data_IF_104390373162
#
_entry.id   IF_104390373162
#
_cell.length_a   1.000
_cell.length_b   1.000
_cell.length_c   1.000
_cell.angle_alpha   90.00
_cell.angle_beta   90.00
_cell.angle_gamma   90.00
#
_symmetry.space_group_name_H-M   'P 1'
#
loop_
_entity.id
_entity.type
_entity.pdbx_description
1 polymer ?
#
# COMPACT_ATOMS: atom_id res chain seq x y z
N UNK A 1 -14.12 6.02 28.20
CA UNK A 1 -12.37 5.65 28.80
C UNK A 1 -11.53 6.39 28.20
N UNK A 2 -10.71 8.17 28.71
CA UNK A 2 -9.46 8.11 28.00
C UNK A 2 -8.51 6.88 28.01
N UNK A 3 -7.87 6.53 27.17
CA UNK A 3 -6.81 5.49 26.82
C UNK A 3 -5.33 6.16 27.25
N UNK A 4 -4.93 6.17 28.90
CA UNK A 4 -3.62 6.61 29.36
C UNK A 4 -2.62 6.24 28.76
N UNK A 5 -1.88 6.40 28.39
CA UNK A 5 -0.38 6.18 27.44
C UNK A 5 0.72 6.32 28.23
N UNK A 6 1.30 5.23 28.82
CA UNK A 6 2.53 5.22 29.70
C UNK A 6 3.73 5.51 29.30
N UNK A 7 4.50 6.17 29.11
CA UNK A 7 6.08 6.69 28.09
C UNK A 7 6.57 6.59 28.79
N UNK A 8 8.27 5.82 28.69
CA UNK A 8 9.48 5.79 29.36
C UNK A 8 10.35 5.95 28.40
N UNK A 9 11.17 7.16 28.70
CA UNK A 9 12.35 7.50 27.59
C UNK A 9 13.84 7.52 28.66
N UNK A 10 14.48 7.05 27.40
CA UNK A 10 16.18 6.69 28.08
C UNK A 10 17.21 7.33 26.84
N UNK A 11 18.32 7.67 27.43
CA UNK A 11 19.63 7.45 26.53
C UNK A 11 20.17 6.44 26.14
N UNK A 12 20.17 5.87 25.19
CA UNK A 12 21.06 4.61 24.89
C UNK A 12 22.74 4.81 25.15
N UNK A 13 23.04 4.31 26.16
CA UNK A 13 25.02 4.46 26.45
C UNK A 13 25.85 3.51 25.55
N UNK A 14 25.10 2.52 24.86
CA UNK A 14 25.64 2.14 23.70
C UNK A 14 24.69 1.16 23.29
N UNK A 15 25.25 0.78 21.65
CA UNK A 15 24.43 0.80 20.57
C UNK A 15 23.01 -0.61 20.93
N UNK A 16 22.10 -0.23 20.68
CA UNK A 16 21.40 -1.48 20.53
C UNK A 16 21.19 -2.23 19.44
N UNK A 17 21.38 -3.64 19.35
CA UNK A 17 21.47 -4.60 17.97
C UNK A 17 20.39 -4.85 17.91
N UNK A 18 19.89 -4.47 17.13
CA UNK A 18 18.45 -5.06 16.49
C UNK A 18 18.12 -5.62 14.64
N UNK A 19 16.72 -6.03 14.52
CA UNK A 19 17.01 -5.94 12.88
C UNK A 19 16.29 -4.87 12.86
N UNK A 20 15.47 -3.79 13.51
CA UNK A 20 14.73 -2.95 12.80
C UNK A 20 14.71 -1.41 13.96
N UNK A 21 14.62 -0.33 13.91
CA UNK A 21 14.94 0.44 15.31
C UNK A 21 13.07 0.88 15.64
N UNK A 22 12.09 -0.16 15.15
CA UNK A 22 10.95 0.10 15.66
C UNK A 22 10.96 -1.57 16.68
N UNK A 23 10.71 -1.62 17.22
CA UNK A 23 10.42 -3.38 17.98
C UNK A 23 8.79 -3.52 18.97
N UNK A 24 8.22 -4.34 18.63
CA UNK A 24 6.36 -4.33 19.48
C UNK A 24 7.25 -5.88 20.34
N UNK A 25 6.69 -5.96 21.46
CA UNK A 25 6.45 -6.64 22.72
C UNK A 25 5.32 -6.94 23.35
N UNK A 26 4.26 -7.57 22.84
CA UNK A 26 3.16 -7.98 23.53
C UNK A 26 2.52 -6.27 23.17
N UNK A 27 1.82 -5.29 24.38
CA UNK A 27 1.17 -4.04 24.88
C UNK A 27 2.21 -3.02 24.69
N UNK A 28 3.60 -3.16 24.36
CA UNK A 28 4.98 -2.39 24.27
C UNK A 28 5.61 -2.08 23.01
N UNK A 29 5.71 -1.00 22.72
CA UNK A 29 6.36 -0.65 21.58
C UNK A 29 7.64 0.10 21.93
N UNK A 30 8.55 -0.12 21.74
CA UNK A 30 10.08 0.26 21.95
C UNK A 30 10.67 0.92 20.56
N UNK A 31 10.92 2.27 20.60
CA UNK A 31 11.33 2.97 19.38
C UNK A 31 12.91 3.87 19.17
N UNK A 32 13.92 3.19 18.58
CA UNK A 32 15.19 4.13 18.93
C UNK A 32 14.94 5.74 17.87
N UNK A 33 15.34 6.39 18.67
CA UNK A 33 15.37 8.09 18.07
C UNK A 33 16.71 8.40 17.74
N UNK A 34 16.61 9.27 16.66
CA UNK A 34 18.22 10.32 16.91
C UNK A 34 18.19 11.02 18.42
N UNK A 35 17.09 11.68 18.50
CA UNK A 35 17.02 12.69 19.33
C UNK A 35 15.54 12.66 20.03
N UNK A 36 15.36 13.01 21.60
CA UNK A 36 14.00 12.90 21.87
C UNK A 36 12.41 13.70 21.52
N UNK A 37 12.67 14.60 20.97
CA UNK A 37 12.14 15.51 20.89
C UNK A 37 11.81 15.72 18.74
N UNK A 38 12.79 14.96 18.26
CA UNK A 38 12.91 14.22 16.99
C UNK A 38 12.29 13.20 16.61
N UNK A 39 11.26 13.24 16.34
CA UNK A 39 9.93 12.22 16.01
C UNK A 39 10.06 11.22 14.98
N UNK A 40 10.33 12.08 13.99
CA UNK A 40 10.65 11.89 12.30
C UNK A 40 11.96 11.66 12.06
N UNK A 41 13.01 11.83 12.35
CA UNK A 41 14.26 11.29 11.66
C UNK A 41 14.62 9.98 12.58
N UNK A 42 15.23 9.03 11.45
CA UNK A 42 15.92 7.83 11.88
C UNK A 42 16.75 8.13 12.55
N UNK A 43 17.18 6.72 13.40
CA UNK A 43 18.42 6.72 15.13
C UNK A 43 19.41 6.86 13.65
N UNK A 44 20.73 7.12 14.30
CA UNK A 44 22.15 6.83 14.11
C UNK A 44 22.51 5.41 13.99
N UNK A 45 22.59 4.89 12.81
CA UNK A 45 23.22 3.33 12.59
C UNK A 45 24.74 3.85 12.75
N UNK A 46 24.86 2.44 13.62
CA UNK A 46 26.03 2.18 13.65
C UNK A 46 26.45 0.48 12.64
N UNK A 47 26.90 0.08 12.18
CA UNK A 47 27.55 -1.19 11.81
C UNK A 47 28.37 -2.02 12.27
N UNK A 48 28.06 -2.39 13.92
CA UNK A 48 29.44 -3.50 14.14
C UNK A 48 29.88 -4.32 13.33
N UNK A 49 30.67 -4.18 13.02
CA UNK A 49 32.03 -4.95 12.38
C UNK A 49 32.60 -6.22 13.49
N UNK A 50 32.92 -7.07 13.51
CA UNK A 50 33.47 -8.48 14.16
C UNK A 50 34.73 -8.63 12.83
N UNK A 51 35.35 -8.10 13.65
CA UNK A 51 37.60 -8.02 12.70
C UNK A 51 37.81 -9.07 12.90
N UNK A 52 37.23 -10.14 11.51
CA UNK A 52 37.81 -11.02 11.32
C UNK A 52 38.75 -10.77 10.18
N UNK A 53 39.98 -11.29 10.51
CA UNK A 53 41.28 -11.29 9.21
C UNK A 53 41.18 -10.06 8.30
N UNK A 54 41.35 -8.85 8.86
CA UNK A 54 42.01 -7.76 7.48
C UNK A 54 40.83 -7.48 6.51
N UNK A 55 39.78 -8.48 6.38
CA UNK A 55 38.60 -7.70 5.56
C UNK A 55 37.70 -7.26 6.12
N UNK A 56 37.04 -6.48 5.54
CA UNK A 56 35.85 -5.53 5.99
C UNK A 56 34.50 -6.23 5.08
N UNK A 57 33.79 -7.52 5.77
CA UNK A 57 32.75 -8.06 5.57
C UNK A 57 31.42 -7.18 6.14
N UNK A 58 30.46 -7.08 5.15
CA UNK A 58 29.03 -6.82 5.83
C UNK A 58 28.51 -7.42 6.96
N UNK A 59 27.76 -6.67 7.40
CA UNK A 59 27.14 -7.66 8.55
C UNK A 59 25.85 -8.13 8.25
N UNK A 60 25.74 -9.63 8.17
CA UNK A 60 24.99 -10.75 7.59
C UNK A 60 23.14 -10.70 9.12
N UNK A 61 22.92 -9.07 8.83
CA UNK A 61 21.56 -9.23 9.32
C UNK A 61 20.95 -8.29 10.97
N UNK A 62 22.43 -8.08 11.30
CA UNK A 62 22.14 -7.19 12.62
C UNK A 62 22.50 -6.08 12.41
N UNK A 63 21.89 -4.69 13.00
CA UNK A 63 22.21 -3.08 12.95
C UNK A 63 21.92 -2.75 14.31
N UNK A 64 23.14 -1.87 14.79
CA UNK A 64 23.66 -1.03 15.64
C UNK A 64 22.67 -0.02 15.43
N UNK A 65 21.91 0.45 16.32
CA UNK A 65 21.18 1.81 16.61
C UNK A 65 21.68 2.50 17.95
N UNK A 66 21.88 4.15 17.06
CA UNK A 66 22.46 4.99 18.81
C UNK A 66 21.63 5.85 18.54
N UNK A 67 21.71 6.95 20.05
CA UNK A 67 20.29 7.70 20.20
C UNK A 67 19.82 7.79 21.41
N UNK A 68 18.00 7.94 21.43
CA UNK A 68 17.38 7.89 22.69
C UNK A 68 16.06 6.41 22.14
N UNK A 69 16.26 5.88 23.47
CA UNK A 69 14.90 4.84 23.06
C UNK A 69 13.58 5.60 23.89
N UNK A 70 12.53 5.31 23.03
CA UNK A 70 10.94 5.57 24.10
C UNK A 70 10.58 3.92 24.00
N UNK A 71 9.98 4.09 24.84
CA UNK A 71 8.70 2.50 25.52
C UNK A 71 7.95 3.47 25.47
N UNK A 72 6.57 3.31 24.88
CA UNK A 72 5.51 3.23 25.11
C UNK A 72 4.75 1.97 25.28
N UNK A 73 3.90 2.09 26.28
CA UNK A 73 3.05 0.41 26.46
C UNK A 73 1.26 1.06 26.37
N UNK A 74 0.80 0.34 25.52
CA UNK A 74 -0.47 0.71 25.37
C UNK A 74 -1.41 -1.01 25.77
N UNK A 75 -1.90 -0.85 26.69
CA UNK A 75 -2.67 -1.35 27.48
C UNK A 75 -4.10 -0.94 27.52
N UNK A 76 -5.09 -1.79 27.63
CA UNK A 76 -6.42 -1.61 28.17
C UNK A 76 -6.97 -1.91 30.29
N UNK A 77 -5.87 -1.85 30.26
CA UNK A 77 -5.58 -2.41 32.00
C UNK A 77 -4.40 -1.29 32.52
N UNK A 78 -4.57 -0.27 33.20
CA UNK A 78 -3.97 0.60 33.58
C UNK A 78 -2.65 0.13 34.65
N UNK A 79 -3.31 -0.51 35.57
CA UNK A 79 -1.93 -1.37 36.77
C UNK A 79 -1.36 -2.45 35.97
N UNK A 80 -1.80 -3.09 34.92
CA UNK A 80 -0.95 -3.78 33.93
C UNK A 80 0.11 -2.91 33.23
N UNK A 81 -0.59 -2.09 32.85
CA UNK A 81 0.63 -0.72 31.89
C UNK A 81 1.63 -0.36 33.16
N UNK A 82 1.34 -0.06 33.82
CA UNK A 82 2.24 0.68 34.57
C UNK A 82 2.95 -0.76 35.44
N UNK A 83 3.01 -1.69 35.57
CA UNK A 83 3.62 -2.81 36.00
C UNK A 83 4.71 -3.57 34.93
N UNK A 84 4.15 -2.90 33.58
CA UNK A 84 5.21 -3.21 32.93
C UNK A 84 5.50 -2.28 32.88
N UNK A 85 5.78 -1.44 32.48
CA UNK A 85 6.84 0.36 32.55
C UNK A 85 7.83 0.09 33.93
N UNK A 86 7.22 0.03 35.19
CA UNK A 86 7.97 -0.43 36.11
C UNK A 86 9.02 -1.14 35.90
N UNK A 87 8.41 -3.08 34.92
CA UNK A 87 9.75 -3.29 34.98
C UNK A 87 10.70 -3.34 33.97
N UNK A 88 10.30 -2.20 33.13
CA UNK A 88 11.52 -1.77 32.13
C UNK A 88 12.14 -0.48 33.05
N UNK A 89 11.86 0.40 33.76
CA UNK A 89 12.47 1.02 34.67
C UNK A 89 13.83 0.39 35.26
N UNK A 90 13.21 -1.13 35.52
CA UNK A 90 14.13 -1.86 36.34
C UNK A 90 15.28 -2.08 35.34
N UNK A 91 15.53 -1.93 33.98
CA UNK A 91 16.51 -2.64 33.21
C UNK A 91 17.06 -1.36 32.87
N UNK A 92 18.03 -1.80 33.02
CA UNK A 92 20.11 -1.27 32.50
C UNK A 92 19.94 -1.45 31.02
N UNK A 93 19.58 -2.21 30.26
CA UNK A 93 19.55 -3.46 29.36
C UNK A 93 18.86 -3.12 28.06
N UNK A 94 18.10 -3.04 27.10
CA UNK A 94 17.64 -3.71 25.99
C UNK A 94 18.07 -4.80 25.23
N UNK A 95 17.40 -5.76 24.88
CA UNK A 95 17.97 -6.45 23.27
C UNK A 95 18.04 -7.76 23.93
N UNK A 96 18.83 -8.88 23.12
CA UNK A 96 18.93 -10.18 23.43
C UNK A 96 20.14 -10.69 23.55
N UNK A 97 21.52 -9.76 23.79
CA UNK A 97 22.54 -9.51 24.04
C UNK A 97 23.14 -8.68 25.38
N UNK A 98 22.36 -8.95 26.52
CA UNK A 98 22.71 -8.81 27.56
C UNK A 98 23.84 -8.89 28.18
N UNK A 99 24.60 -10.27 27.88
CA UNK A 99 25.57 -10.16 28.38
C UNK A 99 27.24 -9.95 27.48
N UNK A 100 27.14 -8.76 26.54
CA UNK A 100 28.09 -7.94 25.56
C UNK A 100 28.08 -6.77 25.35
N UNK A 101 27.55 -6.15 26.68
CA UNK A 101 27.55 -4.57 27.13
C UNK A 101 26.86 -3.85 26.10
N UNK A 102 25.78 -3.86 25.26
CA UNK A 102 25.39 -3.29 24.25
C UNK A 102 23.59 -3.15 24.40
N UNK A 103 23.29 -2.42 24.51
CA UNK A 103 21.76 -1.80 24.43
C UNK A 103 21.64 -1.65 26.11
N UNK A 104 22.86 -0.86 26.46
CA UNK A 104 22.61 0.14 27.86
C UNK A 104 21.98 0.78 27.58
N UNK A 105 20.78 1.55 28.89
CA UNK A 105 20.14 3.12 29.09
C UNK A 105 20.41 3.75 30.04
N UNK A 106 20.17 4.88 29.94
CA UNK A 106 20.35 5.74 31.30
C UNK A 106 19.02 6.37 30.78
N UNK A 107 18.02 5.69 32.01
CA UNK A 107 16.38 6.62 32.14
C UNK A 107 16.95 7.86 31.99
N UNK A 108 15.74 8.30 31.70
CA UNK A 108 15.85 10.51 31.68
C UNK A 108 14.31 10.76 32.32
N UNK A 109 13.60 9.93 31.48
CA UNK A 109 12.06 10.90 31.88
C UNK A 109 10.97 9.28 32.02
N UNK A 110 10.29 9.97 32.56
CA UNK A 110 9.02 8.69 32.63
C UNK A 110 7.33 9.79 32.51
N UNK A 111 6.69 9.62 31.55
CA UNK A 111 5.58 10.34 31.72
C UNK A 111 4.52 9.56 31.26
N UNK A 112 2.99 10.33 32.33
CA UNK A 112 2.07 10.00 31.74
C UNK A 112 1.31 10.85 31.17
N UNK A 113 0.90 10.41 29.56
CA UNK A 113 0.36 10.81 28.78
C UNK A 113 -1.48 10.77 28.53
N UNK A 114 -2.31 11.61 28.24
CA UNK A 114 -3.50 11.11 27.68
C UNK A 114 -3.84 10.66 26.68
N UNK A 115 -3.66 9.25 26.15
CA UNK A 115 -3.84 8.84 25.34
C UNK A 115 -4.93 9.47 23.85
N UNK A 116 -4.36 10.18 23.16
CA UNK A 116 -5.45 10.27 21.45
C UNK A 116 -5.70 9.54 21.59
N UNK A 117 -6.82 9.00 21.32
CA UNK A 117 -7.60 7.55 20.67
C UNK A 117 -7.70 8.25 19.26
N UNK A 118 -5.96 7.78 18.41
CA UNK A 118 -5.76 7.83 17.45
C UNK A 118 -7.16 6.74 16.62
N UNK A 119 -8.09 7.09 16.36
CA UNK A 119 -8.88 6.29 15.53
C UNK A 119 -7.96 6.01 14.52
N UNK A 120 -7.84 4.74 13.92
CA UNK A 120 -7.15 3.68 13.45
C UNK A 120 -8.38 4.10 12.09
N UNK A 121 -8.01 4.65 11.40
CA UNK A 121 -8.42 5.45 10.07
C UNK A 121 -8.13 3.69 9.35
N UNK A 122 -9.23 2.62 9.56
CA UNK A 122 -9.22 1.84 9.04
C UNK A 122 -8.69 1.68 7.41
N UNK A 123 -7.59 1.78 7.39
CA UNK A 123 -6.74 1.83 5.91
C UNK A 123 -8.02 0.80 5.28
N UNK A 124 -9.05 1.70 4.12
CA UNK A 124 -9.96 0.85 3.69
C UNK A 124 -9.34 0.31 2.57
N UNK A 125 -9.59 -1.04 1.97
CA UNK A 125 -8.58 -2.23 1.56
C UNK A 125 -9.20 -1.86 0.74
N UNK A 126 -8.16 -1.85 -0.47
CA UNK A 126 -8.82 -1.29 -1.65
C UNK A 126 -9.49 -2.48 -2.37
N UNK A 127 -10.45 -2.81 -2.58
CA UNK A 127 -11.56 -3.41 -3.29
C UNK A 127 -11.58 -3.34 -4.67
N UNK A 128 -11.15 -4.58 -5.43
CA UNK A 128 -11.54 -5.22 -7.00
C UNK A 128 -13.13 -4.91 -7.02
N UNK A 129 -13.81 -4.12 -7.62
CA UNK A 129 -14.84 -4.29 -7.69
C UNK A 129 -15.85 -5.45 -8.80
N UNK A 130 -16.73 -6.00 -8.63
CA UNK A 130 -17.03 -7.20 -9.11
C UNK A 130 -17.03 -6.90 -10.18
N UNK A 131 -17.32 -6.22 -10.76
CA UNK A 131 -18.02 -5.74 -12.82
C UNK A 131 -17.70 -3.89 -12.51
N UNK A 132 -17.76 -4.20 -14.06
CA UNK A 132 -17.73 -2.61 -14.74
C UNK A 132 -18.93 -1.92 -14.63
N UNK A 133 -19.32 -0.53 -14.82
CA UNK A 133 -20.64 0.21 -15.03
C UNK A 133 -20.54 -0.09 -16.59
N UNK A 134 -21.90 -0.56 -17.35
CA UNK A 134 -22.24 -0.48 -18.54
C UNK A 134 -22.04 1.13 -19.10
N UNK A 135 -21.75 2.23 -18.86
CA UNK A 135 -22.40 3.93 -19.05
C UNK A 135 -20.91 4.25 -18.83
N UNK A 136 -19.77 3.79 -19.50
CA UNK A 136 -18.43 4.72 -18.74
C UNK A 136 -18.39 5.75 -20.32
N UNK A 137 -17.72 6.37 -19.75
CA UNK A 137 -17.68 7.80 -21.22
C UNK A 137 -16.74 7.00 -22.30
N UNK A 138 -16.65 6.73 -23.92
CA UNK A 138 -15.80 6.51 -24.60
C UNK A 138 -14.51 6.42 -24.42
N UNK A 139 -13.68 7.74 -23.85
CA UNK A 139 -12.34 7.92 -23.85
C UNK A 139 -11.86 7.32 -22.52
N UNK A 140 -12.86 7.01 -21.15
CA UNK A 140 -13.13 6.26 -20.27
C UNK A 140 -12.57 5.09 -20.53
N UNK A 141 -13.30 3.92 -21.78
CA UNK A 141 -13.50 2.58 -21.75
C UNK A 141 -12.35 2.60 -22.71
N UNK A 142 -11.92 3.39 -23.25
CA UNK A 142 -10.43 2.96 -24.21
C UNK A 142 -9.25 2.91 -23.60
N UNK A 143 -9.10 3.93 -22.61
CA UNK A 143 -8.24 3.90 -21.48
C UNK A 143 -8.24 2.83 -20.45
N UNK A 144 -9.23 1.94 -20.46
CA UNK A 144 -9.48 0.77 -19.46
C UNK A 144 -9.10 -0.92 -19.93
N UNK A 145 -9.75 -0.56 -21.56
CA UNK A 145 -9.56 -1.22 -22.31
C UNK A 145 -7.74 -1.39 -22.52
N UNK A 146 -6.72 -0.42 -22.62
CA UNK A 146 -5.68 -0.26 -22.65
C UNK A 146 -4.99 -1.07 -21.18
N UNK A 147 -5.45 -0.59 -20.01
CA UNK A 147 -4.76 -1.14 -18.78
C UNK A 147 -4.83 -2.23 -18.71
N UNK A 148 -6.07 -2.69 -19.08
CA UNK A 148 -6.09 -4.19 -19.71
C UNK A 148 -5.66 -4.96 -20.59
N UNK A 149 -4.99 -4.81 -21.35
CA UNK A 149 -4.36 -5.12 -22.45
C UNK A 149 -3.00 -4.87 -22.57
N UNK A 150 -2.32 -4.10 -21.84
CA UNK A 150 -1.16 -3.71 -22.04
C UNK A 150 0.05 -4.84 -21.38
N UNK A 151 -0.44 -6.08 -20.80
CA UNK A 151 0.76 -7.03 -20.44
C UNK A 151 0.62 -7.90 -21.61
N UNK A 152 -0.12 -7.67 -22.46
CA UNK A 152 -0.67 -8.52 -23.33
C UNK A 152 -0.42 -8.76 -24.97
N UNK A 153 0.80 -7.75 -24.93
CA UNK A 153 1.38 -7.26 -26.43
C UNK A 153 3.29 -6.97 -26.00
N UNK A 154 3.49 -7.60 -26.78
CA UNK A 154 5.27 -7.17 -26.77
C UNK A 154 5.74 -5.76 -26.79
N UNK A 155 6.58 -5.64 -25.55
CA UNK A 155 7.72 -4.38 -25.75
C UNK A 155 9.17 -4.42 -26.01
N UNK A 156 9.57 -2.77 -26.06
CA UNK A 156 11.28 -2.76 -25.43
C UNK A 156 11.46 -3.78 -24.15
N UNK A 157 10.87 -3.75 -23.16
CA UNK A 157 11.34 -4.04 -21.77
C UNK A 157 11.01 -5.65 -21.77
N UNK A 158 9.70 -6.22 -22.19
CA UNK A 158 9.42 -7.52 -21.63
C UNK A 158 8.17 -7.92 -22.83
N UNK A 159 8.50 -9.50 -22.80
CA UNK A 159 7.84 -10.41 -23.91
C UNK A 159 6.04 -10.37 -23.14
N UNK A 160 5.06 -10.77 -23.96
CA UNK A 160 4.03 -10.50 -23.66
C UNK A 160 3.59 -11.74 -22.63
N UNK A 161 2.77 -11.28 -20.93
CA UNK A 161 2.60 -11.91 -20.30
C UNK A 161 2.04 -13.27 -19.97
N UNK A 162 1.20 -13.30 -21.40
CA UNK A 162 0.79 -15.04 -21.98
C UNK A 162 1.48 -15.61 -23.09
N UNK A 163 2.89 -15.24 -23.37
CA UNK A 163 3.90 -15.88 -24.58
C UNK A 163 3.34 -15.87 -26.06
N UNK A 164 1.80 -15.45 -25.96
CA UNK A 164 1.08 -15.69 -27.55
C UNK A 164 1.11 -13.80 -27.18
N UNK A 165 0.89 -13.06 -28.18
CA UNK A 165 0.80 -11.92 -28.67
C UNK A 165 -0.50 -11.27 -29.04
N UNK A 166 -1.47 -10.54 -28.52
CA UNK A 166 -2.70 -10.33 -28.68
C UNK A 166 -3.00 -9.25 -29.70
N UNK A 167 -3.50 -9.23 -30.90
CA UNK A 167 -3.84 -8.66 -31.75
C UNK A 167 -4.78 -7.32 -31.01
N UNK A 168 -4.75 -6.48 -30.95
CA UNK A 168 -5.32 -4.88 -30.48
C UNK A 168 -5.94 -4.50 -31.65
N UNK A 169 -7.21 -4.68 -31.58
CA UNK A 169 -7.99 -3.90 -32.89
C UNK A 169 -7.74 -1.92 -32.91
N UNK A 170 -7.96 -1.60 -32.15
CA UNK A 170 -7.98 -0.22 -31.74
C UNK A 170 -6.52 0.45 -31.60
N UNK A 171 -6.27 1.29 -32.84
CA UNK A 171 -4.63 1.67 -33.07
C UNK A 171 -4.26 2.94 -32.22
N UNK A 172 -4.73 3.62 -31.15
CA UNK A 172 -4.73 4.45 -30.30
C UNK A 172 -4.40 3.46 -29.12
N UNK A 173 -5.20 2.59 -28.74
CA UNK A 173 -5.24 1.59 -27.44
C UNK A 173 -3.79 0.50 -27.99
N UNK A 174 -3.22 0.31 -28.95
CA UNK A 174 -2.88 -1.08 -29.50
C UNK A 174 -0.94 -0.14 -29.72
N UNK A 175 -0.94 1.38 -29.78
CA UNK A 175 0.23 2.42 -29.85
C UNK A 175 0.23 2.65 -28.13
N UNK A 176 -0.39 2.77 -27.44
CA UNK A 176 -0.35 2.90 -25.57
C UNK A 176 0.02 1.75 -25.07
N UNK A 177 -0.36 0.27 -25.30
CA UNK A 177 -0.04 -1.14 -24.84
C UNK A 177 1.50 -0.90 -25.52
N UNK A 178 1.66 -1.00 -26.83
CA UNK A 178 3.37 -1.25 -27.70
C UNK A 178 4.42 -0.29 -26.46
N UNK A 179 4.05 0.83 -26.42
CA UNK A 179 4.88 2.05 -26.03
C UNK A 179 5.10 2.28 -24.48
N UNK A 180 4.26 2.15 -23.82
CA UNK A 180 3.89 2.15 -22.05
C UNK A 180 5.61 2.06 -21.33
N UNK A 181 6.52 1.47 -21.79
CA UNK A 181 7.69 1.61 -21.61
C UNK A 181 8.94 2.15 -21.79
N UNK A 182 8.25 3.00 -22.82
CA UNK A 182 9.03 4.39 -23.66
C UNK A 182 9.22 5.41 -22.90
N UNK A 183 9.67 6.22 -23.46
CA UNK A 183 9.22 8.30 -23.48
C UNK A 183 8.13 8.47 -23.90
N UNK A 184 7.46 9.01 -23.63
CA UNK A 184 5.69 9.85 -24.13
C UNK A 184 6.03 9.93 -25.06
N UNK A 185 5.29 9.99 -26.39
CA UNK A 185 5.13 10.30 -27.60
C UNK A 185 4.27 11.41 -27.64
N UNK A 186 4.28 12.63 -28.03
CA UNK A 186 3.51 13.86 -27.66
C UNK A 186 1.83 13.30 -28.07
N UNK A 187 1.74 12.68 -29.11
CA UNK A 187 0.80 12.17 -29.89
C UNK A 187 -0.40 11.22 -29.36
N UNK A 188 -0.21 10.80 -28.05
CA UNK A 188 -0.93 9.33 -27.67
C UNK A 188 -1.30 9.53 -26.56
N UNK A 189 -2.62 9.79 -25.95
CA UNK A 189 -3.22 10.77 -25.12
C UNK A 189 -3.63 9.94 -23.80
N UNK A 190 -3.41 8.20 -24.19
CA UNK A 190 -3.51 6.83 -23.32
C UNK A 190 -2.33 6.34 -22.70
N UNK A 191 -1.07 6.62 -23.15
CA UNK A 191 -0.22 6.15 -23.07
C UNK A 191 0.33 6.52 -21.65
N UNK A 192 0.60 7.69 -21.39
CA UNK A 192 0.87 8.69 -19.79
C UNK A 192 -0.04 8.00 -18.76
N UNK A 193 -1.62 7.97 -19.07
CA UNK A 193 -2.35 7.17 -17.82
C UNK A 193 -2.24 5.75 -17.43
N UNK A 194 -1.50 4.90 -18.67
CA UNK A 194 -1.50 3.54 -19.13
C UNK A 194 0.02 3.38 -18.06
N UNK A 195 1.18 4.47 -18.52
CA UNK A 195 2.34 4.16 -17.60
C UNK A 195 2.26 4.62 -15.85
N UNK A 196 1.33 5.61 -15.95
CA UNK A 196 1.07 5.94 -14.37
C UNK A 196 0.56 4.84 -14.34
N UNK A 197 -0.85 4.15 -14.55
CA UNK A 197 -1.68 3.09 -13.36
C UNK A 197 -0.94 2.35 -13.36
N UNK A 198 -0.15 1.63 -14.62
CA UNK A 198 1.04 0.25 -13.93
C UNK A 198 1.27 0.78 -13.19
N UNK A 199 2.54 1.94 -13.32
CA UNK A 199 3.34 2.14 -12.13
C UNK A 199 2.69 1.59 -10.52
N UNK A 200 2.04 2.74 -10.65
CA UNK A 200 0.86 2.91 -9.33
C UNK A 200 0.36 0.94 -8.56
N UNK A 201 -0.02 0.60 -9.71
CA UNK A 201 -0.76 -0.89 -9.35
C UNK A 201 0.54 -1.68 -8.94
N UNK A 202 1.57 -1.73 -9.95
CA UNK A 202 3.40 -2.61 -9.61
C UNK A 202 3.06 -1.75 -8.27
N UNK A 203 3.34 -0.52 -7.89
CA UNK A 203 4.19 -0.14 -6.44
C UNK A 203 3.28 -0.88 -5.35
N UNK A 204 1.88 -0.67 -5.27
CA UNK A 204 0.68 -0.94 -4.48
C UNK A 204 1.08 -2.56 -4.49
N UNK A 205 1.62 -3.26 -5.17
CA UNK A 205 1.26 -4.89 -5.38
C UNK A 205 2.59 -5.37 -4.95
N UNK A 206 3.85 -4.58 -4.84
CA UNK A 206 4.84 -4.56 -4.09
C UNK A 206 4.97 -5.17 -2.37
N UNK A 207 5.39 -6.54 -2.36
CA UNK A 207 5.50 -7.01 -1.08
C UNK A 207 6.99 -7.66 -0.85
N UNK A 208 7.54 -7.37 0.11
CA UNK A 208 8.68 -8.13 0.24
C UNK A 208 8.59 -9.49 0.16
N UNK A 209 8.24 -10.36 -0.88
CA UNK A 209 8.20 -11.78 -1.35
C UNK A 209 9.40 -12.20 -1.82
N UNK A 210 9.28 -13.35 -1.83
CA UNK A 210 10.46 -14.41 -2.13
C UNK A 210 10.41 -13.99 -4.05
N UNK A 211 11.63 -14.59 -4.78
CA UNK A 211 11.43 -14.23 -6.38
C UNK A 211 10.79 -16.27 -6.75
N UNK A 212 10.17 -15.73 -7.40
CA UNK A 212 9.31 -17.21 -7.91
C UNK A 212 10.32 -17.13 -9.23
N UNK A 213 10.93 -18.63 -9.50
CA UNK A 213 11.45 -19.56 -10.56
C UNK A 213 10.58 -19.40 -11.90
N UNK A 214 9.01 -19.56 -11.56
CA UNK A 214 8.04 -20.30 -12.86
C UNK A 214 6.92 -18.91 -12.40
N UNK A 215 7.16 -18.44 -13.89
CA UNK A 215 5.75 -17.69 -14.11
C UNK A 215 4.13 -18.03 -14.22
N UNK A 216 3.51 -19.28 -14.02
CA UNK A 216 3.02 -19.92 -13.69
C UNK A 216 2.98 -21.65 -13.10
N UNK A 217 2.41 -22.05 -12.24
CA UNK A 217 2.28 -23.22 -11.68
C UNK A 217 2.23 -24.19 -12.44
N UNK A 218 2.43 -25.02 -13.44
CA UNK A 218 2.91 -26.31 -14.28
C UNK A 218 1.69 -27.63 -13.34
N UNK A 219 1.85 -27.33 -12.49
CA UNK A 219 1.15 -28.47 -11.87
C UNK A 219 -0.26 -28.68 -11.74
N UNK A 220 -0.47 -27.56 -11.50
CA UNK A 220 -2.50 -27.27 -12.01
C UNK A 220 -2.92 -27.45 -13.38
N UNK A 221 -1.98 -27.69 -14.10
CA UNK A 221 -2.62 -28.08 -15.07
C UNK A 221 -1.56 -27.11 -16.23
N UNK A 222 -1.74 -27.20 -17.63
CA UNK A 222 -1.13 -26.39 -18.83
C UNK A 222 -2.07 -25.41 -19.03
N UNK A 223 -2.03 -23.83 -18.90
CA UNK A 223 -2.43 -23.03 -19.64
C UNK A 223 -2.72 -22.78 -21.03
N UNK A 224 -3.80 -22.81 -21.69
CA UNK A 224 -3.81 -23.25 -23.34
C UNK A 224 -3.66 -21.56 -23.63
N UNK A 225 -2.30 -20.71 -24.01
CA UNK A 225 -2.47 -19.78 -24.48
C UNK A 225 -3.06 -18.78 -25.63
N UNK A 226 -2.98 -19.87 -26.84
CA UNK A 226 -3.53 -19.52 -27.98
C UNK A 226 -5.45 -19.44 -27.57
N UNK A 227 -5.80 -20.18 -26.68
CA UNK A 227 -7.40 -20.17 -26.36
C UNK A 227 -7.44 -18.43 -25.97
N UNK A 228 -6.05 -18.68 -24.66
CA UNK A 228 -6.49 -17.20 -23.51
C UNK A 228 -6.42 -15.94 -24.65
N UNK A 229 -5.38 -16.06 -25.66
CA UNK A 229 -5.47 -14.95 -26.11
C UNK A 229 -6.80 -14.85 -27.36
N UNK A 230 -7.19 -15.74 -28.14
CA UNK A 230 -8.53 -15.99 -28.91
C UNK A 230 -9.68 -15.32 -28.13
N UNK A 231 -10.02 -15.57 -26.68
CA UNK A 231 -10.87 -15.06 -26.06
C UNK A 231 -10.53 -13.81 -26.10
N UNK A 232 -9.32 -13.01 -25.51
CA UNK A 232 -9.18 -11.80 -25.06
C UNK A 232 -9.79 -11.14 -26.26
N UNK A 233 -9.02 -11.17 -27.92
CA UNK A 233 -9.09 -10.91 -28.85
C UNK A 233 -10.86 -10.40 -28.95
N UNK A 234 -11.93 -11.55 -28.80
CA UNK A 234 -13.19 -11.48 -29.07
C UNK A 234 -13.70 -10.57 -28.11
N UNK A 235 -13.23 -10.22 -27.12
CA UNK A 235 -13.68 -9.45 -25.65
C UNK A 235 -12.97 -8.42 -25.91
N UNK A 236 -12.01 -7.45 -26.55
CA UNK A 236 -11.96 -6.20 -25.95
C UNK A 236 -12.44 -5.35 -27.52
N UNK A 237 -13.70 -5.60 -27.82
CA UNK A 237 -14.37 -4.84 -28.50
C UNK A 237 -14.98 -3.84 -27.50
N UNK A 238 -15.34 -4.17 -25.80
CA UNK A 238 -15.89 -3.77 -25.01
C UNK A 238 -15.22 -4.10 -23.85
N UNK A 239 -14.97 -2.61 -22.85
CA UNK A 239 -14.08 -2.63 -22.00
C UNK A 239 -15.07 -3.57 -20.65
N UNK A 240 -16.33 -3.14 -20.68
CA UNK A 240 -17.39 -4.60 -20.02
C UNK A 240 -17.26 -5.75 -19.63
N UNK A 241 -16.91 -6.03 -21.11
CA UNK A 241 -17.22 -7.61 -21.49
C UNK A 241 -15.44 -8.08 -21.12
N UNK A 242 -14.41 -7.16 -21.73
CA UNK A 242 -13.13 -7.48 -21.39
C UNK A 242 -12.32 -7.87 -19.90
N UNK A 243 -13.41 -6.68 -18.79
CA UNK A 243 -12.81 -6.76 -17.27
C UNK A 243 -14.02 -8.02 -16.80
N UNK A 244 -14.90 -8.36 -17.33
CA UNK A 244 -15.75 -9.52 -17.09
C UNK A 244 -14.87 -11.13 -17.12
N UNK A 245 -14.62 -11.13 -18.09
CA UNK A 245 -13.80 -12.12 -18.71
C UNK A 245 -12.22 -12.55 -18.12
N UNK A 246 -11.63 -11.46 -17.63
CA UNK A 246 -10.23 -10.70 -17.13
C UNK A 246 -10.90 -11.43 -15.35
N UNK A 247 -12.16 -10.84 -14.57
CA UNK A 247 -12.45 -11.11 -13.39
C UNK A 247 -12.51 -12.42 -12.91
N UNK A 248 -13.42 -13.32 -14.40
CA UNK A 248 -13.63 -14.56 -14.09
C UNK A 248 -12.55 -15.27 -13.99
N UNK A 249 -11.60 -15.25 -15.24
CA UNK A 249 -10.63 -15.98 -15.60
C UNK A 249 -10.00 -16.66 -14.91
N UNK A 250 -9.69 -17.98 -14.75
CA UNK A 250 -9.06 -18.86 -13.61
C UNK A 250 -7.73 -19.21 -14.18
N UNK A 251 -7.06 -19.15 -15.25
CA UNK A 251 -5.51 -18.35 -16.19
C UNK A 251 -5.00 -17.68 -15.89
N UNK A 252 -6.06 -16.66 -15.62
CA UNK A 252 -5.21 -15.45 -15.13
C UNK A 252 -4.30 -15.15 -14.06
N UNK A 253 -5.76 -15.96 -13.26
CA UNK A 253 -5.28 -16.06 -11.57
C UNK A 253 -4.32 -16.75 -11.58
N UNK A 254 -3.87 -17.59 -11.97
CA UNK A 254 -2.55 -18.53 -12.19
C UNK A 254 -1.35 -18.42 -12.58
N UNK A 255 -1.07 -16.99 -13.56
CA UNK A 255 -0.21 -16.63 -14.06
C UNK A 255 0.66 -15.34 -13.01
N UNK A 256 1.34 -15.45 -12.78
CA UNK A 256 2.00 -14.42 -11.41
C UNK A 256 2.66 -12.87 -12.60
N UNK A 257 2.58 -12.22 -11.98
CA UNK A 257 2.64 -10.85 -12.63
C UNK A 257 4.47 -10.58 -12.71
N UNK A 258 5.11 -10.43 -11.87
CA UNK A 258 5.99 -10.17 -11.79
C UNK A 258 6.71 -11.09 -11.01
N UNK A 259 7.91 -11.85 -11.77
CA UNK A 259 8.93 -12.70 -11.17
C UNK A 259 9.81 -12.21 -9.74
N UNK A 260 9.83 -11.16 -9.69
CA UNK A 260 10.92 -10.06 -8.80
C UNK A 260 10.24 -10.21 -7.52
N UNK A 261 8.65 -10.23 -7.18
CA UNK A 261 7.95 -9.42 -6.28
C UNK A 261 6.88 -10.92 -5.63
N UNK A 262 7.14 -11.75 -6.02
CA UNK A 262 5.83 -12.84 -6.93
C UNK A 262 4.20 -13.15 -5.61
N UNK A 263 3.85 -13.98 -6.02
CA UNK A 263 2.63 -13.92 -5.25
C UNK A 263 1.59 -13.07 -5.87
N UNK A 264 1.41 -12.10 -6.19
CA UNK A 264 0.19 -11.19 -7.31
C UNK A 264 -0.17 -11.95 -8.38
N UNK A 265 -1.45 -12.17 -9.06
CA UNK A 265 -1.29 -12.66 -10.21
C UNK A 265 -1.73 -11.40 -11.40
N UNK A 266 -1.65 -11.56 -12.08
CA UNK A 266 -1.85 -10.60 -13.44
C UNK A 266 -3.09 -11.09 -13.69
N UNK A 267 -3.89 -11.19 -13.57
CA UNK A 267 -5.50 -10.85 -12.86
C UNK A 267 -6.01 -9.83 -11.87
N UNK A 268 -5.02 -9.73 -10.87
CA UNK A 268 -5.50 -8.73 -9.48
C UNK A 268 -4.54 -7.62 -10.09
N UNK A 269 -3.44 -7.78 -11.03
CA UNK A 269 -3.00 -6.46 -11.32
C UNK A 269 -3.36 -6.12 -12.54
N UNK A 270 -4.37 -6.16 -13.79
CA UNK A 270 -4.79 -5.81 -14.28
C UNK A 270 -6.35 -4.83 -13.71
N UNK A 271 -6.75 -5.80 -12.51
CA UNK A 271 -8.02 -5.00 -12.56
C UNK A 271 -7.80 -4.22 -11.33
N UNK A 272 -6.44 -4.07 -10.51
CA UNK A 272 -6.16 -3.38 -9.88
C UNK A 272 -6.17 -2.06 -10.57
N UNK A 273 -5.35 -2.02 -11.66
CA UNK A 273 -5.27 -0.65 -12.52
C UNK A 273 -6.43 -0.16 -12.76
N UNK A 274 -7.49 -1.08 -13.89
CA UNK A 274 -8.75 -0.29 -13.80
C UNK A 274 -9.34 -0.07 -12.19
N UNK A 275 -9.18 -0.40 -11.58
CA UNK A 275 -10.19 -0.10 -9.97
C UNK A 275 -9.26 1.42 -10.03
N UNK A 276 -8.12 1.73 -9.73
CA UNK A 276 -7.48 2.96 -9.65
C UNK A 276 -8.05 3.72 -10.38
N UNK A 277 -7.88 3.84 -11.60
CA UNK A 277 -8.34 4.80 -13.10
C UNK A 277 -9.92 5.08 -12.90
N UNK A 278 -10.87 3.89 -12.87
CA UNK A 278 -12.29 4.04 -11.94
C UNK A 278 -12.66 5.29 -10.56
N UNK A 279 -11.71 4.61 -10.00
CA UNK A 279 -11.86 5.57 -8.43
C UNK A 279 -11.23 6.64 -8.69
N UNK A 280 -9.96 7.16 -9.79
CA UNK A 280 -9.89 8.42 -9.96
C UNK A 280 -11.05 9.33 -10.90
N UNK A 281 -11.65 8.86 -11.78
CA UNK A 281 -12.39 9.33 -12.18
C UNK A 281 -13.68 9.45 -11.79
N UNK A 282 -14.15 8.88 -10.88
CA UNK A 282 -15.08 9.01 -9.93
C UNK A 282 -15.00 10.36 -8.76
N UNK A 283 -13.92 10.45 -8.41
CA UNK A 283 -13.49 11.51 -7.28
C UNK A 283 -12.71 12.99 -8.27
N UNK A 284 -13.52 12.91 -9.96
CA UNK A 284 -12.98 14.38 -10.39
C UNK A 284 -11.34 14.69 -10.59
N UNK A 285 -10.55 13.07 -10.20
CA UNK A 285 -9.41 13.91 -10.57
C UNK A 285 -8.62 12.68 -12.02
N UNK A 286 -9.61 12.10 -12.87
CA UNK A 286 -9.12 11.96 -13.90
C UNK A 286 -10.30 12.94 -14.97
N UNK A 287 -9.19 13.62 -15.72
CA UNK A 287 -9.72 14.64 -16.77
C UNK A 287 -9.77 13.95 -18.05
N UNK A 288 -10.23 13.32 -18.88
CA UNK A 288 -10.57 12.64 -19.98
C UNK A 288 -10.91 13.63 -20.81
N UNK A 289 -10.26 14.64 -21.64
CA UNK A 289 -9.83 15.59 -22.91
C UNK A 289 -11.50 15.00 -23.81
N UNK A 290 -12.63 15.48 -24.24
CA UNK A 290 -13.23 15.07 -25.06
C UNK A 290 -11.91 15.45 -26.82
N UNK A 291 -12.26 14.78 -27.53
CA UNK A 291 -11.62 15.01 -29.07
C UNK A 291 -12.23 16.28 -29.13
N UNK A 292 -11.05 17.30 -29.48
CA UNK A 292 -11.11 18.65 -29.82
C UNK A 292 -11.36 19.57 -28.39
N UNK A 293 -10.31 19.49 -27.96
CA UNK A 293 -9.36 20.75 -27.06
C UNK A 293 -8.14 20.70 -26.04
N UNK A 294 -7.40 21.41 -26.42
CA UNK A 294 -6.48 21.44 -25.16
C UNK A 294 -5.18 20.81 -25.59
N UNK A 295 -4.42 21.58 -26.53
CA UNK A 295 -2.56 21.19 -26.87
C UNK A 295 -2.36 22.40 -25.35
N UNK A 296 -2.21 21.73 -23.99
CA UNK A 296 -1.33 22.76 -23.17
C UNK A 296 -0.93 21.93 -22.82
N UNK A 297 0.39 22.06 -22.45
CA UNK A 297 1.69 20.89 -21.92
C UNK A 297 1.06 20.79 -20.24
N UNK A 298 1.36 20.18 -19.86
CA UNK A 298 1.22 19.90 -18.27
C UNK A 298 2.88 20.16 -17.82
N UNK A 299 3.21 20.75 -16.78
CA UNK A 299 3.95 21.60 -16.43
C UNK A 299 5.06 20.56 -15.90
N UNK A 300 6.33 20.56 -15.99
CA UNK A 300 6.81 19.71 -14.75
C UNK A 300 6.62 19.89 -13.78
N UNK A 301 5.94 21.19 -13.03
CA UNK A 301 5.09 20.96 -11.75
C UNK A 301 4.25 19.79 -11.79
N UNK A 302 3.48 19.78 -12.96
CA UNK A 302 2.97 18.05 -13.09
C UNK A 302 2.95 17.40 -12.32
N UNK A 303 4.20 16.89 -13.09
CA UNK A 303 5.44 15.49 -12.64
C UNK A 303 5.57 15.87 -11.40
N UNK A 304 6.15 16.34 -10.72
CA UNK A 304 6.55 17.08 -9.31
C UNK A 304 5.29 16.24 -8.46
N UNK A 305 3.98 17.11 -8.74
CA UNK A 305 2.98 17.34 -7.86
C UNK A 305 2.44 15.68 -7.98
N UNK A 306 2.24 14.77 -8.99
CA UNK A 306 2.12 13.87 -9.16
C UNK A 306 2.96 12.92 -8.47
N UNK A 307 4.06 13.33 -8.09
CA UNK A 307 5.14 12.20 -7.51
C UNK A 307 4.79 12.43 -6.25
N UNK A 308 5.03 14.25 -5.46
CA UNK A 308 4.47 14.27 -4.33
C UNK A 308 2.77 13.61 -3.98
N UNK A 309 1.84 13.50 -4.56
CA UNK A 309 0.88 13.21 -4.51
C UNK A 309 0.51 11.56 -3.94
N UNK A 310 1.85 10.82 -4.91
CA UNK A 310 2.41 9.58 -4.59
C UNK A 310 3.02 8.97 -3.14
N UNK A 311 3.69 9.87 -2.89
CA UNK A 311 4.21 10.32 -1.62
C UNK A 311 3.03 10.46 -0.26
N UNK A 312 2.53 11.33 -0.64
CA UNK A 312 1.36 11.67 0.58
C UNK A 312 -0.11 10.87 0.20
N UNK A 313 -0.44 10.02 -0.47
CA UNK A 313 -1.30 8.86 -0.24
C UNK A 313 -0.47 7.90 0.85
N UNK A 314 0.98 7.75 0.95
CA UNK A 314 1.74 7.17 1.69
C UNK A 314 1.82 8.03 3.27
N UNK A 315 1.84 9.43 2.98
CA UNK A 315 2.18 9.99 4.57
C UNK A 315 1.03 10.82 4.10
N UNK A 316 -0.41 11.00 4.32
CA UNK A 316 -1.17 12.19 4.74
C UNK A 316 -0.72 12.23 6.07
N UNK A 317 0.07 13.88 6.41
CA UNK A 317 -0.40 14.43 7.91
C UNK A 317 -1.78 15.16 7.50
N UNK A 318 -2.20 15.19 8.76
CA UNK A 318 -3.76 16.28 8.52
C UNK A 318 -3.23 17.88 9.09
N UNK A 319 -3.29 18.44 8.17
CA UNK A 319 -3.23 19.99 8.28
C UNK A 319 -4.62 20.20 8.16
N UNK A 320 -5.69 20.38 9.41
CA UNK A 320 -6.01 21.40 9.91
C UNK A 320 -6.83 22.32 9.17
N UNK A 321 -8.00 22.59 9.34
CA UNK A 321 -9.32 23.23 9.47
C UNK A 321 -8.87 24.46 9.32
N UNK A 322 -9.44 24.95 7.98
CA UNK A 322 -9.39 26.47 7.49
C UNK A 322 -11.62 26.39 7.16
N UNK A 323 -11.72 27.34 8.36
CA UNK A 323 -13.06 27.49 8.06
C UNK A 323 -13.58 27.97 6.74
N UNK A 324 -15.23 28.00 7.05
CA UNK A 324 -16.04 28.38 6.19
C UNK A 324 -17.63 27.72 6.31
N UNK A 325 -17.98 28.48 7.58
CA UNK A 325 -19.33 28.14 7.90
C UNK A 325 -20.18 29.01 6.39
N UNK A 326 -21.20 28.54 6.18
CA UNK A 326 -22.70 29.12 6.22
C UNK A 326 -23.37 28.63 5.41
N UNK A 327 -24.89 28.49 5.45
CA UNK A 327 -26.38 28.44 6.61
C UNK A 327 -26.83 27.49 6.65
N UNK A 328 -28.18 27.23 8.12
CA UNK A 328 -28.85 26.83 7.88
C UNK A 328 -29.85 26.65 6.85
N UNK A 329 -30.25 25.96 5.98
CA UNK A 329 -32.42 25.39 5.97
C UNK A 329 -32.64 24.26 5.97
N UNK A 330 -33.41 23.60 6.98
CA UNK A 330 -34.87 23.38 6.62
C UNK A 330 -34.99 21.95 6.16
N UNK A 331 -35.74 21.43 6.72
CA UNK A 331 -36.93 21.02 7.58
C UNK A 331 -37.10 19.55 7.14
N UNK A 332 -38.03 19.26 8.27
CA UNK A 332 -39.11 18.07 8.72
C UNK A 332 -38.88 16.68 8.20
N UNK A 333 -38.92 15.78 8.75
CA UNK A 333 -40.11 14.89 9.07
C UNK A 333 -40.01 14.18 10.61
N UNK A 334 -41.61 14.90 11.19
CA UNK A 334 -41.84 13.72 11.84
C UNK A 334 -42.04 12.32 11.65
N UNK A 335 -41.63 10.89 12.33
CA UNK A 335 -42.25 11.07 13.78
C UNK A 335 -42.81 9.67 14.85
N UNK A 336 -42.25 9.57 15.46
CA UNK A 336 -43.12 8.58 16.24
C UNK A 336 -44.06 7.27 16.13
N UNK A 337 -43.40 5.87 16.49
CA UNK A 337 -43.27 5.49 17.78
C UNK A 337 -43.35 3.66 17.91
N UNK A 338 -43.13 3.27 19.15
CA UNK A 338 -43.35 2.33 19.07
C UNK A 338 -42.44 1.38 19.70
N UNK A 339 -42.07 1.21 21.44
CA UNK A 339 -42.46 -0.08 22.17
C UNK A 339 -41.89 -1.14 21.68
N UNK A 340 -40.69 -2.08 22.43
CA UNK A 340 -40.01 -2.59 23.61
C UNK A 340 -41.18 -4.07 23.59
N UNK A 341 -39.88 -4.99 23.83
CA UNK A 341 -40.31 -6.26 24.37
C UNK A 341 -38.96 -6.77 24.85
N UNK A 342 -38.85 -6.80 26.29
CA UNK A 342 -37.96 -8.13 26.38
C UNK A 342 -38.73 -8.79 27.16
N UNK A 343 -37.99 -10.17 26.67
CA UNK A 343 -38.01 -11.74 27.40
C UNK A 343 -37.31 -12.31 26.94
N UNK A 344 -36.04 -13.00 27.49
CA UNK A 344 -35.56 -13.67 28.78
C UNK A 344 -35.97 -15.35 28.32
N UNK A 345 -34.72 -16.19 28.61
CA UNK A 345 -33.98 -17.09 29.24
C UNK A 345 -34.62 -18.86 28.45
N UNK A 346 -33.39 -19.51 28.65
CA UNK A 346 -32.70 -20.67 29.13
C UNK A 346 -33.27 -21.92 28.37
N UNK A 347 -31.91 -22.36 28.02
CA UNK A 347 -31.57 -23.86 27.90
C UNK A 347 -32.42 -24.99 27.22
N UNK A 348 -32.20 -25.73 26.84
CA UNK A 348 -30.83 -26.94 27.02
C UNK A 348 -30.84 -28.05 25.97
N UNK A 349 -29.81 -28.63 25.16
CA UNK A 349 -29.67 -30.36 25.12
C UNK A 349 -30.32 -30.43 23.66
N UNK A 350 -29.04 -31.31 22.52
CA UNK A 350 -28.64 -32.09 22.78
C UNK A 350 -27.00 -32.08 21.96
#
# INVERSE_FOLDING_TARGET
>A
MVKKRYILEGKLLTPLITSSPVMKKGPVRIKVLRALNDMQRYPLRSYPGKLVKGERREPTVLKGFRGYVRITCYDWNETRAREVIKTYLLKDYLGRGTCEGFGKIQWLTYREEEGKTQLRVKKRKLRIRKGLGPNYPLALQRLLCALMLHDFVQTSKHISKIYVEVTIHDPEIRVACQRHHEQPVEENTLLSRVKYYDKMAAYISRRKTKKVAQRYDYKNGKIDFEKLAKEIEEKQQSAYKLYHYIYHSKELKRIVESMSYGRKSLRNHLLLMVNLAIGDFLKGKLVLADEKKSQQRPSKEWENTQRLRMLRCIYSPSMSNADSREPNQLEDREGSEHSRGKDSKKKAVR
#
